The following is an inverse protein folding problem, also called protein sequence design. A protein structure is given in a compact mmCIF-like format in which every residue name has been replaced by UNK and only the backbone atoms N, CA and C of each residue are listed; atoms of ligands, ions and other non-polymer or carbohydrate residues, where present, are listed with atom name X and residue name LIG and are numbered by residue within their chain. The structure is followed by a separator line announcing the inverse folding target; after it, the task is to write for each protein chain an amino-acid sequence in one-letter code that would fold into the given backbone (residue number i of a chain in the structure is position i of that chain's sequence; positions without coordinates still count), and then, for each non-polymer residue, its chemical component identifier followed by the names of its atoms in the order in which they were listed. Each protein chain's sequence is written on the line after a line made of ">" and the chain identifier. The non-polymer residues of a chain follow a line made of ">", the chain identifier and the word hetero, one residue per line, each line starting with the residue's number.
data_IF_068170864782
#
_entry.id   IF_068170864782
#
_cell.length_a   1.000
_cell.length_b   1.000
_cell.length_c   1.000
_cell.angle_alpha   90.00
_cell.angle_beta   90.00
_cell.angle_gamma   90.00
#
_symmetry.space_group_name_H-M   'P 1'
#
loop_
_entity.id
_entity.type
_entity.pdbx_description
1 polymer ?
#
# COMPACT_ATOMS: atom_id res chain seq x y z
N UNK A 1 1.96 9.91 -35.50
CA UNK A 1 1.32 8.96 -33.88
C UNK A 1 2.18 8.05 -34.24
N UNK A 2 3.41 8.06 -33.44
CA UNK A 2 4.32 7.06 -33.21
C UNK A 2 3.98 5.87 -32.07
N UNK A 3 3.02 4.78 -32.21
CA UNK A 3 3.06 3.65 -31.86
C UNK A 3 4.11 2.63 -30.50
N UNK A 4 4.80 3.32 -30.11
CA UNK A 4 6.36 3.04 -29.44
C UNK A 4 5.90 2.65 -27.83
N UNK A 5 5.04 3.38 -26.70
CA UNK A 5 5.53 3.27 -25.57
C UNK A 5 4.45 2.86 -25.16
N UNK A 6 3.86 1.62 -25.49
CA UNK A 6 2.49 0.54 -24.99
C UNK A 6 2.56 -0.43 -24.33
N UNK A 7 3.87 -1.10 -24.68
CA UNK A 7 4.43 -2.02 -23.96
C UNK A 7 4.20 -2.34 -22.45
N UNK A 8 4.96 -1.13 -21.73
CA UNK A 8 5.35 -1.05 -20.30
C UNK A 8 3.65 -0.90 -19.37
N UNK A 9 3.50 0.15 -19.93
CA UNK A 9 1.32 0.31 -19.80
C UNK A 9 0.72 -0.69 -19.36
N UNK A 10 0.78 -1.53 -20.62
CA UNK A 10 0.16 -3.02 -20.78
C UNK A 10 0.53 -3.61 -19.77
N UNK A 11 1.52 -4.46 -19.05
CA UNK A 11 2.39 -5.18 -18.85
C UNK A 11 1.42 -5.09 -17.20
N UNK A 12 2.10 -3.78 -16.80
CA UNK A 12 1.83 -3.24 -15.20
C UNK A 12 -0.03 -3.55 -15.49
N UNK A 13 -0.48 -2.95 -15.73
CA UNK A 13 -2.00 -3.30 -16.09
C UNK A 13 -2.78 -4.66 -16.38
N UNK A 14 -2.10 -5.68 -17.38
CA UNK A 14 -2.27 -6.84 -16.99
C UNK A 14 -2.01 -7.29 -15.41
N UNK A 15 -0.24 -7.24 -15.02
CA UNK A 15 -0.06 -7.26 -13.21
C UNK A 15 -1.25 -6.84 -12.73
N UNK A 16 -1.56 -5.63 -12.55
CA UNK A 16 -2.65 -4.95 -11.46
C UNK A 16 -3.85 -5.87 -11.92
N UNK A 17 -4.52 -6.29 -12.76
CA UNK A 17 -6.14 -7.06 -13.41
C UNK A 17 -5.25 -7.89 -12.41
N UNK A 18 -4.64 -9.15 -12.74
CA UNK A 18 -4.48 -10.13 -12.01
C UNK A 18 -4.31 -10.09 -10.60
N UNK A 19 -3.34 -9.64 -9.58
CA UNK A 19 -3.49 -9.59 -8.64
C UNK A 19 -4.85 -8.73 -7.87
N UNK A 20 -5.80 -8.24 -8.53
CA UNK A 20 -6.53 -7.59 -7.91
C UNK A 20 -7.76 -9.10 -8.28
N UNK A 21 -8.11 -9.87 -9.12
CA UNK A 21 -8.45 -10.93 -9.23
C UNK A 21 -8.41 -11.89 -8.06
N UNK A 22 -6.81 -11.80 -7.78
CA UNK A 22 -6.48 -13.20 -7.28
C UNK A 22 -6.96 -12.52 -5.23
N UNK A 23 -7.05 -11.29 -5.47
CA UNK A 23 -7.38 -10.32 -4.28
C UNK A 23 -9.07 -11.09 -3.82
N UNK A 24 -9.94 -10.75 -4.98
CA UNK A 24 -11.13 -10.60 -4.83
C UNK A 24 -10.96 -12.26 -4.45
N UNK A 25 -10.94 -13.40 -5.20
CA UNK A 25 -10.89 -14.93 -4.99
C UNK A 25 -10.49 -15.01 -3.05
N UNK A 26 -9.36 -14.36 -2.74
CA UNK A 26 -9.11 -14.18 -1.41
C UNK A 26 -10.14 -13.81 -0.66
N UNK A 27 -10.73 -12.69 -0.67
CA UNK A 27 -12.07 -12.07 -0.02
C UNK A 27 -13.00 -13.02 0.38
N UNK A 28 -13.41 -13.58 -0.96
CA UNK A 28 -14.47 -14.51 -1.23
C UNK A 28 -14.07 -15.97 0.04
N UNK A 29 -12.97 -16.15 0.10
CA UNK A 29 -12.51 -17.61 0.66
C UNK A 29 -12.71 -17.47 1.93
N UNK A 30 -11.78 -15.75 2.64
CA UNK A 30 -11.87 -15.59 4.09
C UNK A 30 -13.57 -14.65 4.29
N UNK A 31 -14.25 -14.75 3.62
CA UNK A 31 -15.46 -14.15 3.59
C UNK A 31 -15.96 -13.95 5.43
N UNK A 32 -16.02 -15.49 5.77
CA UNK A 32 -16.60 -15.45 6.99
C UNK A 32 -16.05 -15.47 7.91
N UNK A 33 -14.55 -14.99 7.88
CA UNK A 33 -13.57 -14.45 8.54
C UNK A 33 -13.88 -12.75 9.17
N UNK A 34 -13.84 -12.90 11.18
CA UNK A 34 -14.17 -11.01 10.93
C UNK A 34 -13.21 -10.80 10.95
N UNK A 35 -13.11 -9.31 9.81
CA UNK A 35 -11.95 -8.18 10.10
C UNK A 35 -11.46 -7.86 11.04
N UNK A 36 -10.60 -7.25 11.12
CA UNK A 36 -9.98 -6.92 12.34
C UNK A 36 -9.84 -5.51 12.71
N UNK A 37 -10.21 -4.82 13.81
CA UNK A 37 -10.71 -3.62 14.19
C UNK A 37 -9.85 -2.03 13.32
N UNK A 38 -8.73 -2.65 13.11
CA UNK A 38 -7.54 -1.69 12.71
C UNK A 38 -7.39 -1.83 11.02
N UNK A 39 -8.46 -2.59 10.74
CA UNK A 39 -8.43 -2.23 9.35
C UNK A 39 -9.20 -0.96 8.70
N UNK A 40 -8.48 -0.73 7.60
CA UNK A 40 -8.27 0.52 7.32
C UNK A 40 -9.61 0.51 5.90
N UNK A 41 -11.06 0.84 6.64
CA UNK A 41 -12.23 0.76 5.67
C UNK A 41 -12.99 -0.71 5.37
N UNK A 42 -14.22 -0.77 4.66
CA UNK A 42 -14.36 -2.23 4.84
C UNK A 42 -14.05 -3.46 4.04
N UNK A 43 -13.75 -4.75 3.85
CA UNK A 43 -13.26 -5.80 3.47
C UNK A 43 -13.46 -5.28 1.48
N UNK A 44 -12.29 -5.50 1.42
CA UNK A 44 -11.78 -5.42 0.02
C UNK A 44 -12.01 -4.22 -0.72
N UNK A 45 -12.07 -2.41 0.23
CA UNK A 45 -11.81 -1.35 0.25
C UNK A 45 -10.12 -0.92 -0.42
N UNK A 46 -9.18 -1.16 -0.16
CA UNK A 46 -8.15 -1.51 -0.49
C UNK A 46 -7.75 -1.74 -2.19
N UNK A 47 -8.62 -2.70 -2.37
CA UNK A 47 -8.47 -3.73 -3.31
C UNK A 47 -8.99 -2.29 -4.72
N UNK A 48 -10.19 -2.04 -4.47
CA UNK A 48 -11.23 -1.43 -5.39
C UNK A 48 -10.62 -0.17 -5.66
N UNK A 49 -9.77 0.17 -4.81
CA UNK A 49 -9.28 1.19 -4.36
C UNK A 49 -7.97 1.81 -5.39
N UNK A 50 -6.99 0.64 -5.52
CA UNK A 50 -5.74 0.16 -5.92
C UNK A 50 -6.14 -0.16 -7.75
N UNK A 51 -7.53 -0.40 -8.10
CA UNK A 51 -8.07 -0.77 -9.13
C UNK A 51 -8.18 0.59 -9.59
N UNK A 52 -9.09 1.13 -8.79
CA UNK A 52 -9.67 2.75 -9.51
C UNK A 52 -8.39 3.80 -9.72
N UNK A 53 -7.14 3.73 -9.09
CA UNK A 53 -6.19 4.68 -9.17
C UNK A 53 -5.21 4.12 -10.00
N UNK A 54 -5.29 2.91 -10.34
CA UNK A 54 -4.50 1.99 -11.64
C UNK A 54 -5.02 2.42 -12.93
N UNK A 55 -6.06 2.00 -12.88
CA UNK A 55 -6.86 1.95 -14.01
C UNK A 55 -6.97 4.04 -14.35
N UNK A 56 -6.87 4.73 -13.64
CA UNK A 56 -6.93 6.14 -13.96
C UNK A 56 -5.66 6.43 -14.54
N UNK A 57 -4.38 6.00 -13.56
CA UNK A 57 -2.98 6.08 -13.60
C UNK A 57 -2.71 5.33 -15.65
N UNK A 58 -3.02 4.47 -15.48
CA UNK A 58 -3.35 3.37 -17.01
C UNK A 58 -3.72 4.41 -18.08
N UNK A 59 -4.72 5.36 -17.67
CA UNK A 59 -5.14 5.95 -18.75
C UNK A 59 -4.44 7.01 -18.89
N UNK A 60 -4.20 7.82 -18.12
CA UNK A 60 -3.46 9.11 -17.91
C UNK A 60 -2.14 9.01 -18.46
N UNK A 61 -0.98 7.70 -18.40
CA UNK A 61 0.52 7.49 -18.73
C UNK A 61 0.08 6.80 -20.87
N UNK A 62 -1.01 6.48 -21.10
CA UNK A 62 -0.95 5.60 -22.33
C UNK A 62 -1.45 6.96 -22.94
N UNK A 63 -2.61 8.09 -22.53
CA UNK A 63 -2.64 9.06 -23.09
C UNK A 63 -1.83 10.03 -23.16
N UNK A 64 -1.16 10.44 -22.76
CA UNK A 64 0.28 11.56 -21.99
C UNK A 64 1.46 11.24 -21.39
N UNK A 65 2.59 10.31 -22.00
CA UNK A 65 3.51 9.68 -21.62
C UNK A 65 4.31 10.38 -20.72
N UNK A 66 4.27 11.65 -21.26
CA UNK A 66 4.62 12.93 -20.18
C UNK A 66 4.69 13.20 -19.36
N UNK A 67 3.50 12.48 -18.75
CA UNK A 67 3.01 13.30 -17.63
C UNK A 67 3.12 12.15 -16.53
N UNK A 68 4.17 12.58 -15.18
CA UNK A 68 4.18 11.94 -14.57
C UNK A 68 3.67 11.64 -13.08
N UNK A 69 2.35 12.24 -13.49
CA UNK A 69 1.12 11.89 -12.55
C UNK A 69 0.32 10.43 -12.85
N UNK A 70 0.57 10.55 -14.15
CA UNK A 70 -0.18 9.24 -15.02
C UNK A 70 0.98 7.62 -14.23
N UNK A 71 2.16 8.00 -14.30
CA UNK A 71 2.72 6.75 -13.51
C UNK A 71 3.04 6.85 -12.22
N UNK A 72 2.76 7.62 -11.67
CA UNK A 72 2.74 7.56 -10.23
C UNK A 72 1.40 6.90 -9.98
N UNK A 73 0.19 7.19 -10.32
CA UNK A 73 -1.33 6.75 -10.16
C UNK A 73 -1.05 5.31 -10.30
N UNK A 74 0.01 4.81 -11.97
CA UNK A 74 -0.22 3.25 -12.00
C UNK A 74 0.51 2.64 -11.00
N UNK A 75 1.42 3.15 -10.63
CA UNK A 75 2.52 1.84 -9.31
C UNK A 75 2.00 2.50 -7.76
N UNK A 76 1.17 3.47 -7.62
CA UNK A 76 0.64 3.73 -6.94
C UNK A 76 -0.57 2.18 -6.52
N UNK A 77 -1.30 2.43 -7.68
CA UNK A 77 -2.51 1.92 -7.80
C UNK A 77 -2.24 0.05 -7.49
N UNK A 78 -0.77 -0.08 -8.38
CA UNK A 78 -0.51 -1.34 -8.67
C UNK A 78 0.34 -1.82 -7.03
N UNK A 79 0.60 -1.08 -5.86
CA UNK A 79 1.02 -0.98 -4.56
C UNK A 79 0.08 -1.47 -4.05
N UNK A 80 -1.11 -0.63 -4.14
CA UNK A 80 -2.40 -1.11 -3.25
C UNK A 80 -3.23 -2.18 -3.49
N UNK A 81 -3.24 -2.31 -4.78
CA UNK A 81 -3.81 -4.13 -5.31
C UNK A 81 -3.23 -4.86 -4.97
N UNK A 82 -1.71 -4.59 -4.47
CA UNK A 82 -0.67 -5.72 -4.22
C UNK A 82 -0.92 -5.67 -2.56
N UNK A 83 -1.16 -4.82 -1.70
CA UNK A 83 -1.58 -4.73 -0.72
C UNK A 83 -3.04 -5.28 0.00
N UNK A 84 -3.93 -5.04 -1.13
CA UNK A 84 -5.29 -5.39 -0.53
C UNK A 84 -5.44 -7.21 -1.23
N UNK A 85 -4.25 -7.89 -1.73
CA UNK A 85 -4.27 -9.40 -1.95
C UNK A 85 -3.19 -9.89 -0.78
N UNK A 86 -2.68 -9.24 -0.45
CA UNK A 86 -2.09 -9.64 0.95
C UNK A 86 -2.79 -9.87 1.88
N UNK A 87 -3.59 -8.53 2.16
CA UNK A 87 -4.17 -8.32 3.74
C UNK A 87 -5.49 -9.86 2.94
N UNK A 88 -6.13 -10.14 2.22
CA UNK A 88 -7.09 -10.93 1.62
C UNK A 88 -6.40 -12.34 2.23
N UNK A 89 -5.04 -12.60 1.62
CA UNK A 89 -4.00 -13.88 2.01
C UNK A 89 -3.91 -14.04 2.85
N UNK A 90 -3.18 -13.03 3.66
CA UNK A 90 -2.82 -13.32 4.93
C UNK A 90 -4.65 -13.58 6.10
N UNK A 91 -5.53 -13.09 5.91
CA UNK A 91 -7.24 -13.41 6.36
C UNK A 91 -7.11 -14.52 6.22
N UNK A 92 -7.31 -15.52 4.78
CA UNK A 92 -7.22 -16.38 4.73
C UNK A 92 -6.64 -17.49 5.30
N UNK A 93 -5.28 -17.00 5.38
CA UNK A 93 -4.37 -18.25 5.79
C UNK A 93 -3.71 -18.37 7.27
N UNK A 94 -4.28 -16.92 7.70
CA UNK A 94 -3.80 -16.77 9.47
C UNK A 94 -5.42 -16.75 10.29
N UNK A 95 -6.06 -16.03 9.57
CA UNK A 95 -7.27 -16.46 10.50
C UNK A 95 -8.47 -16.89 10.47
N UNK A 96 -8.44 -17.54 8.93
CA UNK A 96 -9.07 -18.77 8.83
C UNK A 96 -9.21 -20.01 9.07
N UNK A 97 -9.84 -20.86 9.12
CA UNK A 97 -9.70 -22.36 10.30
C UNK A 97 -8.72 -23.30 9.18
N UNK A 98 -7.38 -23.83 10.54
CA UNK A 98 -7.09 -24.94 10.13
C UNK A 98 -5.97 -25.13 9.65
N UNK A 99 -5.40 -23.80 8.90
CA UNK A 99 -4.17 -23.68 7.73
C UNK A 99 -3.50 -22.73 8.09
N UNK A 100 -1.98 -22.72 7.80
CA UNK A 100 -1.15 -21.87 7.88
C UNK A 100 -0.40 -22.25 6.65
N UNK A 101 -1.10 -21.33 5.43
CA UNK A 101 -0.16 -21.99 4.42
C UNK A 101 0.89 -21.07 4.04
N UNK A 102 1.85 -21.50 2.94
CA UNK A 102 3.55 -20.92 2.66
C UNK A 102 2.49 -19.29 2.23
N UNK A 103 3.62 -18.05 3.04
CA UNK A 103 3.75 -16.73 3.29
C UNK A 103 2.72 -16.44 4.04
N UNK A 104 1.81 -16.60 3.98
CA UNK A 104 0.95 -16.10 4.98
C UNK A 104 1.20 -15.24 5.83
N UNK A 105 2.30 -15.17 6.71
CA UNK A 105 2.72 -14.39 7.52
C UNK A 105 3.72 -13.22 7.31
N UNK A 106 4.33 -13.79 5.59
CA UNK A 106 4.75 -12.68 4.56
C UNK A 106 4.13 -11.89 4.08
N UNK A 107 2.68 -12.40 3.99
CA UNK A 107 1.61 -11.36 3.53
C UNK A 107 0.96 -10.36 4.39
N UNK A 108 1.17 -10.74 5.64
CA UNK A 108 0.51 -9.95 6.65
C UNK A 108 1.85 -9.27 6.59
N UNK A 109 3.06 -9.72 7.13
CA UNK A 109 4.00 -8.28 7.55
C UNK A 109 4.06 -7.35 6.10
N UNK A 110 3.90 -7.65 5.03
CA UNK A 110 3.92 -6.92 3.90
C UNK A 110 2.52 -6.03 4.04
N UNK A 111 1.22 -6.02 4.69
CA UNK A 111 0.33 -5.01 4.38
C UNK A 111 0.56 -4.24 5.80
N UNK A 112 1.76 -4.87 6.74
CA UNK A 112 1.69 -3.32 7.83
C UNK A 112 2.22 -2.18 7.39
N UNK A 113 3.17 -2.77 6.09
CA UNK A 113 3.90 -1.54 6.00
C UNK A 113 3.79 -0.46 4.30
N UNK A 114 3.10 -1.38 2.99
CA UNK A 114 2.93 -0.97 2.18
C UNK A 114 2.00 0.11 1.72
N UNK A 115 1.23 -0.04 2.46
CA UNK A 115 0.75 1.78 1.91
C UNK A 115 0.89 2.33 2.44
N UNK A 116 2.09 2.62 3.27
CA UNK A 116 2.80 4.02 2.73
C UNK A 116 3.12 4.41 1.78
N UNK A 117 3.99 3.26 0.91
CA UNK A 117 4.09 4.01 -0.11
C UNK A 117 3.40 4.61 -1.07
N UNK A 118 2.41 3.82 -1.13
CA UNK A 118 1.01 4.72 -1.90
C UNK A 118 0.47 6.11 -1.34
N UNK A 119 0.73 5.62 0.11
CA UNK A 119 -0.36 7.07 0.30
C UNK A 119 1.15 8.24 0.11
N UNK A 120 2.20 7.74 0.66
CA UNK A 120 3.38 8.71 0.03
C UNK A 120 3.07 9.31 -1.37
N UNK A 121 2.96 8.54 -2.16
CA UNK A 121 2.71 8.55 -3.91
C UNK A 121 1.62 9.89 -4.02
N UNK A 122 0.30 9.88 -2.98
CA UNK A 122 -0.69 10.97 -3.07
C UNK A 122 0.30 12.86 -3.02
N UNK A 123 1.14 12.31 -1.93
CA UNK A 123 2.02 13.61 -1.33
C UNK A 123 2.53 13.93 -2.51
N UNK A 124 3.87 13.22 -3.31
CA UNK A 124 4.21 13.31 -4.92
C UNK A 124 3.19 14.24 -6.07
N UNK A 125 2.02 13.67 -5.77
CA UNK A 125 1.51 14.10 -7.10
C UNK A 125 0.60 15.34 -6.50
N UNK A 126 0.23 15.74 -5.61
CA UNK A 126 0.26 17.16 -4.76
C UNK A 126 1.29 18.24 -5.54
N UNK A 127 2.54 17.72 -5.43
CA UNK A 127 4.19 18.28 -5.71
C UNK A 127 3.88 18.83 -7.07
N UNK A 128 3.74 18.33 -8.11
CA UNK A 128 3.62 17.88 -9.38
C UNK A 128 2.32 18.35 -10.10
N UNK A 129 1.40 18.64 -9.58
CA UNK A 129 -0.07 19.12 -9.93
C UNK A 129 0.11 20.21 -10.76
N UNK A 130 -0.74 20.85 -11.19
CA UNK A 130 -1.64 19.51 -12.28
C UNK A 130 -0.46 18.92 -13.86
N UNK A 131 1.02 19.91 -13.92
CA UNK A 131 1.36 19.51 -15.30
C UNK A 131 2.34 18.53 -15.39
N UNK A 132 2.75 17.72 -13.96
CA UNK A 132 3.99 16.96 -13.39
C UNK A 132 5.52 17.79 -13.76
N UNK A 133 5.22 19.39 -13.13
CA UNK A 133 6.48 20.06 -13.07
C UNK A 133 6.39 20.27 -11.49
N UNK A 134 7.83 20.23 -10.74
CA UNK A 134 8.29 21.00 -9.57
C UNK A 134 7.51 22.29 -9.35
N UNK A 135 6.62 22.26 -8.18
CA UNK A 135 6.09 23.76 -7.74
C UNK A 135 7.47 24.95 -7.62
N UNK A 136 8.27 24.43 -6.87
CA UNK A 136 9.67 25.07 -6.95
C UNK A 136 11.01 24.99 -5.50
N UNK A 137 11.76 24.96 -5.91
CA UNK A 137 12.96 24.39 -5.09
C UNK A 137 12.43 24.46 -3.66
N UNK A 138 12.01 25.03 -2.92
CA UNK A 138 11.76 25.07 -1.55
C UNK A 138 10.60 24.00 -1.39
N UNK A 139 10.00 23.74 -2.66
CA UNK A 139 8.67 22.35 -2.34
C UNK A 139 9.49 21.56 -2.50
N UNK A 140 10.64 21.22 -3.36
CA UNK A 140 11.36 20.16 -3.54
C UNK A 140 12.00 19.22 -2.16
N UNK A 141 11.87 20.38 -1.22
CA UNK A 141 12.69 19.79 -0.25
C UNK A 141 11.71 19.67 0.63
N UNK A 142 10.44 20.14 0.73
CA UNK A 142 9.45 19.74 1.79
C UNK A 142 9.04 18.43 1.23
N UNK A 143 9.08 17.64 -0.57
CA UNK A 143 8.75 16.40 -0.39
C UNK A 143 10.34 15.63 -0.27
N UNK A 144 11.17 16.00 -0.69
CA UNK A 144 12.42 15.09 -0.16
C UNK A 144 12.32 14.81 1.35
N UNK A 145 11.60 15.65 2.62
CA UNK A 145 11.44 15.38 3.67
C UNK A 145 10.48 14.52 3.92
N UNK A 146 9.44 14.71 3.27
CA UNK A 146 7.90 13.90 2.98
C UNK A 146 8.26 12.48 2.74
N UNK A 147 9.60 12.22 1.74
CA UNK A 147 9.93 10.87 1.32
C UNK A 147 10.83 10.34 2.28
N UNK A 148 11.66 10.99 2.90
CA UNK A 148 12.55 10.09 3.99
C UNK A 148 11.25 10.17 5.21
N UNK A 149 10.62 10.54 5.45
CA UNK A 149 9.56 10.80 6.52
C UNK A 149 9.05 9.49 6.19
N UNK A 150 8.21 8.91 4.94
CA UNK A 150 7.97 7.74 4.89
C UNK A 150 8.23 6.30 4.52
N UNK A 151 9.65 6.75 4.66
CA UNK A 151 10.96 5.54 4.14
C UNK A 151 10.99 4.96 5.56
N UNK A 152 11.31 6.17 6.55
CA UNK A 152 11.42 5.95 7.99
C UNK A 152 10.39 5.04 8.53
N UNK A 153 9.29 5.76 8.48
CA UNK A 153 7.49 5.14 8.84
C UNK A 153 7.42 3.96 8.08
N UNK A 154 7.35 3.61 7.19
CA UNK A 154 7.75 2.27 6.53
C UNK A 154 8.52 0.82 7.42
N UNK A 155 10.03 1.82 6.98
CA UNK A 155 10.84 1.01 7.82
C UNK A 155 10.87 0.24 9.20
N UNK A 156 9.99 1.33 10.24
CA UNK A 156 9.99 1.24 11.27
C UNK A 156 8.23 0.17 11.09
N UNK A 157 7.67 0.41 10.58
CA UNK A 157 5.89 -0.80 10.21
C UNK A 157 6.51 -1.90 9.70
N UNK A 158 7.77 -2.25 9.33
CA UNK A 158 8.27 -3.02 8.64
C UNK A 158 9.18 -3.98 9.58
N UNK A 159 9.38 -3.29 10.71
CA UNK A 159 10.39 -4.00 11.70
C UNK A 159 10.30 -3.92 12.69
N UNK A 160 8.44 -3.42 13.52
CA UNK A 160 8.03 -3.68 14.79
C UNK A 160 7.83 -5.01 15.03
N UNK A 161 8.16 -5.88 16.54
CA UNK A 161 8.57 -6.92 16.81
C UNK A 161 7.62 -8.03 16.74
N UNK A 162 6.06 -7.17 16.39
CA UNK A 162 4.90 -8.13 16.50
C UNK A 162 3.70 -7.80 15.37
N UNK A 163 3.40 -8.24 14.60
CA UNK A 163 2.40 -7.60 13.69
C UNK A 163 1.18 -7.09 14.23
N UNK A 164 0.77 -5.48 13.71
CA UNK A 164 -0.42 -5.09 14.44
C UNK A 164 -1.63 -5.28 13.64
N UNK A 165 -2.02 -5.08 12.62
CA UNK A 165 -2.72 -5.65 12.33
C UNK A 165 -3.34 -7.20 12.29
N UNK A 166 -2.62 -7.90 12.22
CA UNK A 166 -2.27 -9.09 12.46
C UNK A 166 -1.76 -9.90 14.11
N UNK A 167 -2.87 -9.30 15.27
CA UNK A 167 -2.45 -9.75 16.40
C UNK A 167 -2.37 -10.89 16.88
N UNK A 168 -0.88 -11.06 17.84
CA UNK A 168 -1.16 -12.61 18.09
C UNK A 168 0.04 -13.28 17.00
N UNK A 169 1.04 -12.52 16.15
CA UNK A 169 1.48 -13.01 15.13
C UNK A 169 2.81 -12.48 15.01
N UNK A 170 3.95 -13.29 15.32
CA UNK A 170 5.32 -12.36 15.50
C UNK A 170 5.49 -12.29 13.82
N UNK A 171 6.36 -10.98 13.97
CA UNK A 171 7.05 -10.27 12.76
C UNK A 171 7.95 -11.30 12.58
N UNK A 172 8.07 -11.61 10.88
CA UNK A 172 9.09 -12.90 10.55
C UNK A 172 10.96 -11.92 10.41
N UNK A 173 10.62 -10.83 10.22
CA UNK A 173 12.13 -9.56 10.57
C UNK A 173 11.46 -8.80 11.93
N UNK A 174 10.89 -8.93 12.39
CA UNK A 174 10.86 -8.13 13.68
C UNK A 174 11.79 -8.22 14.63
N UNK A 175 12.51 -6.93 15.09
CA UNK A 175 13.65 -6.15 15.62
C UNK A 175 12.97 -5.99 17.31
N UNK A 176 13.60 -6.86 18.07
CA UNK A 176 13.20 -7.17 19.60
C UNK A 176 13.55 -5.48 20.84
N UNK A 177 14.36 -4.74 19.89
CA UNK A 177 15.29 -3.51 20.62
C UNK A 177 14.50 -2.50 20.33
N UNK A 178 12.99 -2.51 19.01
CA UNK A 178 12.32 -1.49 18.97
C UNK A 178 11.05 -2.24 19.68
N UNK A 179 11.21 -0.65 20.92
CA UNK A 179 9.95 -0.92 22.08
C UNK A 179 8.29 -0.52 21.27
N UNK A 180 7.72 -1.66 21.14
CA UNK A 180 6.68 -1.43 20.94
C UNK A 180 5.59 -0.60 21.42
N UNK A 181 5.50 0.31 22.60
CA UNK A 181 4.99 0.92 23.30
C UNK A 181 5.76 2.39 22.25
N UNK A 182 7.02 2.51 23.05
CA UNK A 182 7.48 3.62 22.31
C UNK A 182 7.13 3.69 20.71
N UNK A 183 6.79 2.71 19.91
CA UNK A 183 6.51 2.71 18.52
C UNK A 183 5.24 3.29 18.21
N UNK A 184 4.23 2.24 18.95
CA UNK A 184 2.51 2.34 19.34
C UNK A 184 2.50 4.20 19.36
N UNK A 185 3.06 4.81 20.67
CA UNK A 185 3.00 6.13 20.72
C UNK A 185 3.23 7.19 19.93
N UNK A 186 4.25 6.82 18.73
CA UNK A 186 4.86 7.69 17.76
C UNK A 186 3.65 7.30 16.45
N UNK A 187 3.42 6.19 16.34
CA UNK A 187 2.35 6.19 14.96
C UNK A 187 1.02 6.87 15.79
N UNK A 188 0.52 6.33 17.12
CA UNK A 188 -0.68 7.02 17.66
C UNK A 188 -0.57 8.13 18.11
N UNK A 189 0.37 8.81 18.00
CA UNK A 189 0.51 10.57 18.10
C UNK A 189 0.53 11.27 16.81
N UNK A 190 0.65 10.47 15.54
CA UNK A 190 0.13 10.67 14.20
C UNK A 190 -1.58 10.17 13.71
N UNK A 191 -2.43 9.65 14.35
CA UNK A 191 -3.26 9.16 13.91
C UNK A 191 -4.32 9.86 15.22
N UNK A 192 -4.08 9.80 16.32
CA UNK A 192 -4.99 10.15 17.72
C UNK A 192 -4.68 11.78 17.59
N UNK A 193 -6.09 12.42 17.55
CA UNK A 193 -6.05 13.62 17.81
C UNK A 193 -5.00 14.21 19.46
N UNK A 194 -4.59 14.54 20.08
CA UNK A 194 -4.12 14.66 21.13
C UNK A 194 -5.38 15.57 22.25
N UNK A 195 -6.15 14.91 22.40
CA UNK A 195 -7.42 15.03 23.43
C UNK A 195 -8.53 14.14 23.14
N UNK A 196 -8.96 13.26 23.43
CA UNK A 196 -10.40 12.71 24.20
C UNK A 196 -10.04 12.71 25.73
#
# INVERSE_FOLDING_TARGET
>A
MNARSSRPTRALASGSFALGVAAILFHAFSWEVPTPPMLFGPRGFVTAFGFVLGASGMLIASRRPDNAIGWICLGAGLLATLNGLAEAYAFWGLLGRGHRPPLATWAAWMNEWIYLLYLGAIGLIAAIFPDGRWLSRTWRKVILIGCVGTAVATAGNALVPELVIFSGFDNPVGLRGIDADSYLQVVSGVWAPSGA
#
